data_IF_210835623212
#
_entry.id   IF_210835623212
#
_cell.length_a   1.000
_cell.length_b   1.000
_cell.length_c   1.000
_cell.angle_alpha   90.00
_cell.angle_beta   90.00
_cell.angle_gamma   90.00
#
_symmetry.space_group_name_H-M   'P 1'
#
loop_
_entity.id
_entity.type
_entity.pdbx_description
1 polymer ?
#
# COMPACT_ATOMS: atom_id res chain seq x y z
N UNK A 1 -5.80 -16.33 17.14
CA UNK A 1 -5.62 -14.80 17.40
C UNK A 1 -6.29 -14.46 16.10
N UNK A 2 -6.68 -13.34 15.52
CA UNK A 2 -7.17 -12.88 14.23
C UNK A 2 -5.88 -12.28 13.61
N UNK A 3 -6.08 -12.34 12.68
CA UNK A 3 -5.13 -11.96 11.31
C UNK A 3 -5.13 -10.78 11.20
N UNK A 4 -6.14 -9.62 11.58
CA UNK A 4 -6.23 -8.73 11.70
C UNK A 4 -5.16 -7.85 12.73
N UNK A 5 -5.56 -8.49 13.83
CA UNK A 5 -4.62 -7.48 15.38
C UNK A 5 -3.17 -8.14 14.76
N UNK A 6 -2.55 -9.09 14.33
CA UNK A 6 -1.96 -9.74 14.23
C UNK A 6 -1.26 -8.49 13.11
N UNK A 7 -1.44 -8.15 11.95
CA UNK A 7 -1.38 -7.45 10.76
C UNK A 7 -0.88 -6.24 11.23
N UNK A 8 -1.52 -5.73 12.62
CA UNK A 8 -1.92 -3.93 12.97
C UNK A 8 -0.31 -3.74 13.94
N UNK A 9 -0.12 -4.92 14.94
CA UNK A 9 0.84 -4.65 15.62
C UNK A 9 2.26 -5.21 14.85
N UNK A 10 1.90 -5.83 13.84
CA UNK A 10 3.69 -6.14 12.92
C UNK A 10 3.98 -5.56 12.56
N UNK A 11 3.36 -4.02 11.38
CA UNK A 11 2.90 -2.72 11.39
C UNK A 11 3.41 -1.90 12.07
N UNK A 12 2.82 -1.84 13.58
CA UNK A 12 3.61 -0.83 14.12
C UNK A 12 4.76 -1.12 14.62
N UNK A 13 5.06 -2.54 14.45
CA UNK A 13 6.47 -2.70 15.21
C UNK A 13 7.56 -2.53 14.06
N UNK A 14 7.24 -3.01 12.95
CA UNK A 14 8.06 -2.25 11.61
C UNK A 14 8.53 -0.96 11.59
N UNK A 15 7.17 -0.19 11.86
CA UNK A 15 7.56 1.37 11.63
C UNK A 15 8.25 2.01 12.49
N UNK A 16 8.27 1.27 13.39
CA UNK A 16 9.07 1.99 14.83
C UNK A 16 10.56 1.47 14.97
N UNK A 17 11.03 0.54 13.69
CA UNK A 17 12.37 0.46 13.60
C UNK A 17 12.67 0.65 12.28
N UNK A 18 11.86 0.90 11.33
CA UNK A 18 12.79 1.34 9.65
C UNK A 18 11.85 2.64 8.99
N UNK A 19 12.78 3.10 7.95
CA UNK A 19 12.41 4.43 7.85
C UNK A 19 11.12 4.07 6.31
N UNK A 20 10.92 2.39 5.65
CA UNK A 20 10.38 2.57 4.88
C UNK A 20 8.46 2.55 5.05
N UNK A 21 8.04 3.07 4.32
CA UNK A 21 6.81 3.52 3.90
C UNK A 21 5.87 2.24 4.03
N UNK A 22 5.22 2.05 4.81
CA UNK A 22 4.22 0.94 4.96
C UNK A 22 2.99 0.91 4.63
N UNK A 23 2.51 0.28 3.87
CA UNK A 23 1.04 -0.08 3.33
C UNK A 23 0.15 -1.23 3.54
N UNK A 24 -1.22 -0.88 4.35
CA UNK A 24 -1.67 -3.29 4.00
C UNK A 24 -2.61 -3.09 2.23
N UNK A 25 -2.62 -4.11 2.58
CA UNK A 25 -4.21 -4.16 1.81
C UNK A 25 -4.46 -3.68 0.26
N UNK A 26 -3.29 -4.46 -0.61
CA UNK A 26 -3.20 -3.65 -1.47
C UNK A 26 -2.89 -4.55 -3.02
N UNK A 27 -3.97 -4.49 -3.80
CA UNK A 27 -3.95 -5.21 -5.38
C UNK A 27 -2.35 -5.21 -6.14
N UNK A 28 -2.40 -6.67 -6.34
CA UNK A 28 -1.20 -6.53 -6.71
C UNK A 28 -1.09 -7.50 -7.76
N UNK A 29 -2.37 -7.81 -8.85
CA UNK A 29 -2.61 -8.12 -9.75
C UNK A 29 -1.83 -7.71 -11.19
N UNK A 30 -1.87 -7.97 -12.40
CA UNK A 30 -1.82 -7.13 -13.49
C UNK A 30 -2.43 -7.33 -14.70
N UNK A 31 -3.17 -8.95 -14.70
CA UNK A 31 -3.73 -9.09 -15.54
C UNK A 31 -5.04 -9.72 -15.43
N UNK A 32 -5.12 -9.86 -14.10
CA UNK A 32 -6.49 -10.36 -13.50
C UNK A 32 -6.59 -9.01 -12.21
N UNK A 33 -7.55 -7.87 -12.58
CA UNK A 33 -7.73 -6.64 -11.70
C UNK A 33 -8.32 -7.43 -10.47
N UNK A 34 -8.04 -7.29 -8.96
CA UNK A 34 -8.06 -8.41 -7.81
C UNK A 34 -8.12 -9.16 -7.77
N UNK A 35 -7.67 -10.14 -8.91
CA UNK A 35 -7.12 -11.43 -8.12
C UNK A 35 -5.97 -11.74 -6.86
N UNK A 36 -5.11 -10.62 -6.51
CA UNK A 36 -4.12 -10.87 -6.33
C UNK A 36 -4.15 -9.05 -4.84
N UNK A 37 -4.10 -9.26 -4.07
CA UNK A 37 -3.82 -8.74 -2.69
C UNK A 37 -2.81 -9.12 -1.62
N UNK A 38 -1.86 -8.05 -1.90
CA UNK A 38 -0.64 -7.88 -0.46
C UNK A 38 -0.76 -7.49 0.69
N UNK A 39 -1.05 -8.64 1.78
CA UNK A 39 -1.29 -8.41 2.99
C UNK A 39 -1.19 -6.73 3.75
N UNK A 40 0.68 -6.81 3.66
CA UNK A 40 1.66 -5.53 4.11
C UNK A 40 2.85 -5.09 2.84
N UNK A 41 2.93 -4.25 2.47
CA UNK A 41 3.98 -4.11 1.44
C UNK A 41 4.99 -2.63 2.35
N UNK A 42 5.88 -3.17 2.41
CA UNK A 42 7.10 -2.20 2.93
C UNK A 42 7.89 -1.53 1.31
N UNK A 43 7.99 0.01 1.50
CA UNK A 43 8.70 0.38 0.20
C UNK A 43 9.55 1.16 0.71
N UNK A 44 11.25 0.65 0.14
CA UNK A 44 12.43 2.46 0.61
C UNK A 44 12.14 2.88 -0.12
N UNK A 45 12.44 4.25 0.55
CA UNK A 45 12.28 5.33 -0.31
C UNK A 45 13.33 5.31 -1.38
N UNK A 46 12.99 6.14 -2.52
CA UNK A 46 14.37 6.45 -3.54
C UNK A 46 14.61 7.99 -3.53
N UNK A 47 15.88 8.19 -4.33
CA UNK A 47 16.39 9.44 -4.01
C UNK A 47 15.44 10.67 -4.20
N UNK A 48 14.79 10.81 -5.39
CA UNK A 48 13.83 11.97 -5.08
C UNK A 48 12.54 11.60 -4.51
N UNK A 49 12.73 10.80 -3.10
CA UNK A 49 11.49 11.13 -2.10
C UNK A 49 10.56 12.59 -1.73
N UNK A 50 11.83 13.00 -1.52
CA UNK A 50 11.31 14.66 -0.81
C UNK A 50 10.60 15.01 -2.03
N UNK A 51 10.90 14.91 -3.23
CA UNK A 51 10.29 15.49 -4.55
C UNK A 51 8.75 15.24 -4.62
N UNK A 52 8.81 13.85 -4.28
CA UNK A 52 7.24 13.58 -4.82
C UNK A 52 6.21 13.56 -3.10
N UNK A 53 7.02 14.22 -2.05
CA UNK A 53 6.26 14.49 -0.85
C UNK A 53 6.03 15.96 -1.18
N UNK A 54 6.52 16.22 -1.78
CA UNK A 54 6.18 17.94 -1.82
C UNK A 54 4.95 18.01 -3.15
N UNK A 55 4.55 16.83 -3.53
CA UNK A 55 3.52 17.22 -4.62
C UNK A 55 1.92 17.20 -3.97
N UNK A 56 2.10 16.32 -3.32
CA UNK A 56 0.59 15.55 -2.85
C UNK A 56 0.42 14.63 -1.72
N UNK A 57 -0.94 14.96 -0.78
CA UNK A 57 -0.40 14.11 0.39
C UNK A 57 -1.12 12.53 -0.24
N UNK A 58 -1.88 12.50 -1.71
CA UNK A 58 -2.50 11.50 -2.10
C UNK A 58 -2.08 10.65 -2.98
N UNK A 59 -2.28 9.44 -3.32
CA UNK A 59 -1.94 8.85 -4.03
C UNK A 59 -2.46 9.39 -5.83
N UNK A 60 -1.09 9.46 -6.81
CA UNK A 60 -1.09 10.47 -8.23
C UNK A 60 -1.90 9.19 -9.33
N UNK A 61 -2.77 9.36 -9.91
CA UNK A 61 -3.44 8.18 -10.79
C UNK A 61 -2.06 7.82 -11.54
N UNK A 62 -2.12 6.37 -11.60
CA UNK A 62 -1.01 6.26 -12.87
C UNK A 62 -1.13 6.60 -14.61
N UNK A 63 -2.46 6.45 -14.76
CA UNK A 63 -2.70 7.16 -16.03
C UNK A 63 -2.29 8.84 -16.20
N UNK A 64 -2.64 9.35 -15.19
CA UNK A 64 -1.77 10.91 -15.18
C UNK A 64 -0.50 10.76 -15.21
N UNK A 65 0.30 10.01 -14.71
CA UNK A 65 1.66 9.95 -14.63
C UNK A 65 2.06 9.55 -15.90
N UNK A 66 1.35 8.87 -16.72
CA UNK A 66 1.80 7.98 -18.10
C UNK A 66 1.13 8.78 -18.98
N UNK A 67 0.41 9.99 -18.80
CA UNK A 67 0.06 10.96 -20.04
C UNK A 67 0.96 11.67 -20.25
N UNK A 68 1.32 12.22 -21.84
CA UNK A 68 2.00 12.76 -22.65
C UNK A 68 1.77 14.32 -22.13
N UNK A 69 1.78 14.81 -20.64
CA UNK A 69 1.39 15.98 -20.15
C UNK A 69 2.69 15.97 -19.43
N UNK A 70 3.71 17.47 -19.68
CA UNK A 70 4.60 17.42 -19.11
C UNK A 70 4.75 19.09 -18.26
N UNK A 71 5.95 19.72 -17.75
CA UNK A 71 5.79 20.74 -17.18
C UNK A 71 5.49 22.07 -17.60
N UNK A 72 6.00 21.91 -18.97
CA UNK A 72 6.56 22.96 -19.85
C UNK A 72 5.43 23.57 -20.29
N UNK A 73 4.49 22.84 -21.57
CA UNK A 73 3.27 23.89 -22.24
C UNK A 73 2.27 22.82 -21.86
N UNK A 74 1.19 23.33 -21.15
CA UNK A 74 -0.18 22.84 -21.49
C UNK A 74 -0.57 22.05 -22.64
N UNK A 75 -1.44 20.80 -22.62
CA UNK A 75 -1.89 19.88 -23.84
C UNK A 75 -3.29 19.94 -23.43
N UNK A 76 -4.13 20.04 -24.28
CA UNK A 76 -5.28 19.47 -24.28
C UNK A 76 -5.64 18.32 -24.03
N UNK A 77 -6.17 17.88 -22.77
CA UNK A 77 -6.12 16.64 -22.13
C UNK A 77 -6.71 15.85 -22.66
N UNK A 78 -7.70 15.69 -23.85
CA UNK A 78 -7.96 14.45 -24.55
C UNK A 78 -7.22 13.99 -25.55
N UNK A 79 -6.18 14.69 -25.91
CA UNK A 79 -4.94 14.15 -26.86
C UNK A 79 -3.98 13.60 -25.98
N UNK A 80 -3.51 14.03 -24.89
CA UNK A 80 -2.95 13.54 -23.89
C UNK A 80 -2.71 11.89 -23.34
N UNK A 81 -3.66 11.48 -23.62
CA UNK A 81 -3.32 10.15 -23.07
C UNK A 81 -3.84 8.95 -23.92
N UNK A 82 -3.37 7.66 -23.33
CA UNK A 82 -2.87 6.67 -24.27
C UNK A 82 -4.27 5.38 -23.50
N UNK A 83 -5.48 6.32 -22.89
CA UNK A 83 -6.53 4.79 -22.91
C UNK A 83 -7.73 5.59 -23.06
N UNK A 84 -8.79 4.71 -22.32
CA UNK A 84 -9.98 4.87 -22.48
C UNK A 84 -10.48 6.44 -22.40
N UNK A 85 -11.12 6.92 -22.97
CA UNK A 85 -11.48 8.40 -22.94
C UNK A 85 -12.11 9.00 -21.53
N UNK A 86 -12.95 7.45 -20.83
CA UNK A 86 -13.40 8.14 -19.31
C UNK A 86 -12.53 7.68 -18.18
N UNK A 87 -11.80 7.00 -18.80
CA UNK A 87 -10.15 6.99 -17.46
C UNK A 87 -9.28 8.00 -17.75
N UNK A 88 -9.26 8.82 -19.24
CA UNK A 88 -8.34 10.26 -19.08
C UNK A 88 -9.41 11.13 -18.35
N UNK A 89 -10.48 10.91 -18.23
CA UNK A 89 -11.51 11.71 -17.68
C UNK A 89 -11.36 11.80 -16.19
N UNK A 90 -11.29 10.81 -15.68
CA UNK A 90 -11.27 10.61 -14.38
C UNK A 90 -9.91 10.54 -13.68
N UNK A 91 -8.71 10.37 -13.92
CA UNK A 91 -7.14 10.89 -14.00
C UNK A 91 -6.95 12.01 -14.29
N UNK A 92 -7.48 13.10 -15.01
CA UNK A 92 -7.38 14.50 -15.24
C UNK A 92 -8.43 14.93 -14.00
N UNK A 93 -9.35 14.83 -13.68
CA UNK A 93 -10.04 15.40 -13.12
C UNK A 93 -9.57 15.06 -11.17
N UNK A 94 -9.28 14.10 -11.40
CA UNK A 94 -8.25 13.93 -9.91
C UNK A 94 -6.74 13.88 -9.96
N UNK A 95 -5.96 14.18 -10.88
CA UNK A 95 -4.93 14.97 -11.07
C UNK A 95 -4.94 16.76 -11.07
N UNK A 96 -5.76 17.07 -11.38
CA UNK A 96 -6.59 18.34 -11.02
C UNK A 96 -6.20 19.05 -9.23
N UNK A 97 -7.33 18.08 -8.58
CA UNK A 97 -8.12 18.53 -7.79
C UNK A 97 -6.95 17.89 -6.42
N UNK A 98 -5.86 16.74 -6.82
CA UNK A 98 -4.86 16.75 -5.74
C UNK A 98 -3.71 17.58 -5.79
N UNK A 99 -3.76 18.45 -7.36
CA UNK A 99 -2.81 19.43 -7.61
C UNK A 99 -1.65 19.05 -8.10
N UNK A 100 -1.97 18.19 -8.71
CA UNK A 100 -0.72 17.15 -9.63
C UNK A 100 -0.75 18.07 -11.20
N UNK A 101 -1.68 18.46 -11.61
CA UNK A 101 -1.84 18.93 -12.82
C UNK A 101 -2.54 20.58 -12.55
N UNK A 102 -2.28 21.33 -13.30
CA UNK A 102 -2.39 22.91 -13.61
C UNK A 102 -3.43 22.69 -14.61
N UNK A 103 -4.61 23.75 -14.44
CA UNK A 103 -5.92 23.88 -15.34
C UNK A 103 -5.11 24.96 -16.40
N UNK A 104 -5.57 25.21 -17.76
CA UNK A 104 -5.49 26.32 -18.29
C UNK A 104 -6.65 26.35 -19.21
N UNK A 105 -7.43 27.17 -19.39
CA UNK A 105 -9.02 26.97 -20.50
C UNK A 105 -8.93 27.97 -21.24
N UNK A 106 -8.79 27.33 -22.85
CA UNK A 106 -8.62 28.25 -23.98
C UNK A 106 -9.59 28.45 -24.69
N UNK A 107 -10.29 29.62 -25.29
CA UNK A 107 -11.34 29.13 -26.23
C UNK A 107 -12.63 27.59 -26.03
N UNK A 108 -12.95 27.58 -24.56
CA UNK A 108 -13.33 27.10 -24.31
C UNK A 108 -13.21 25.03 -23.90
N UNK A 109 -12.29 24.72 -24.23
CA UNK A 109 -11.17 23.77 -23.65
C UNK A 109 -10.21 23.57 -22.56
N UNK A 110 -10.14 22.65 -21.48
CA UNK A 110 -9.23 22.47 -20.84
C UNK A 110 -8.02 22.05 -21.41
N UNK A 111 -6.94 22.82 -21.34
CA UNK A 111 -5.65 22.52 -21.14
C UNK A 111 -5.02 21.95 -20.06
N UNK A 112 -4.27 21.20 -20.04
CA UNK A 112 -3.24 20.47 -18.64
C UNK A 112 -1.72 20.26 -18.85
N UNK A 113 -1.31 20.89 -17.60
CA UNK A 113 0.38 20.64 -17.06
C UNK A 113 0.54 20.45 -15.53
N UNK A 114 1.46 19.88 -16.15
CA UNK A 114 1.73 19.11 -14.46
C UNK A 114 2.93 20.11 -13.70
N UNK A 115 2.39 20.18 -12.85
CA UNK A 115 2.89 21.15 -11.41
C UNK A 115 4.55 20.86 -11.29
N UNK A 116 5.03 19.48 -11.31
CA UNK A 116 6.45 18.97 -11.10
C UNK A 116 6.58 18.09 -12.13
N UNK A 117 8.04 17.56 -12.41
CA UNK A 117 8.46 16.37 -13.06
C UNK A 117 7.90 15.04 -12.13
N UNK A 118 7.13 13.85 -12.41
CA UNK A 118 6.99 12.49 -11.73
C UNK A 118 8.34 12.10 -11.35
N UNK A 119 8.93 12.11 -9.93
CA UNK A 119 10.17 11.76 -9.56
C UNK A 119 10.56 10.07 -9.49
N UNK A 120 12.02 9.86 -9.47
CA UNK A 120 11.70 8.68 -9.03
C UNK A 120 12.34 8.78 -7.77
N UNK A 121 10.90 7.93 -7.22
CA UNK A 121 10.72 8.57 -5.63
C UNK A 121 10.98 7.03 -5.12
N UNK A 122 10.87 6.02 -5.47
CA UNK A 122 10.81 4.50 -4.50
C UNK A 122 11.88 3.85 -4.78
N UNK A 123 12.18 2.71 -4.24
CA UNK A 123 13.26 1.86 -4.12
C UNK A 123 12.67 0.15 -4.20
N UNK A 124 13.03 -0.54 -3.69
CA UNK A 124 13.14 -1.93 -3.06
C UNK A 124 11.29 -1.57 -2.46
N UNK A 125 10.52 -2.72 -3.16
CA UNK A 125 9.33 -3.11 -2.55
C UNK A 125 9.08 -4.84 -2.19
N UNK A 126 9.36 -5.05 -0.52
CA UNK A 126 8.92 -6.09 -0.14
C UNK A 126 7.46 -6.47 0.08
N UNK A 127 6.46 -7.18 -0.21
CA UNK A 127 5.32 -8.12 0.10
C UNK A 127 5.69 -8.69 1.75
N UNK A 128 4.61 -8.67 2.92
CA UNK A 128 4.96 -9.52 3.35
C UNK A 128 3.52 -9.93 3.54
N UNK A 129 3.62 -11.31 3.73
CA UNK A 129 2.10 -12.30 3.62
C UNK A 129 1.66 -12.42 4.95
N UNK A 130 0.82 -12.46 6.22
CA UNK A 130 0.38 -12.54 6.70
C UNK A 130 0.03 -13.84 7.75
N UNK A 131 0.45 -14.72 8.26
CA UNK A 131 -0.40 -15.95 8.64
C UNK A 131 0.28 -16.84 9.87
N UNK A 132 -0.45 -15.90 10.64
CA UNK A 132 -0.08 -16.00 12.08
C UNK A 132 -0.34 -17.96 12.83
N UNK A 133 -1.63 -18.84 12.42
CA UNK A 133 -1.06 -20.10 12.13
C UNK A 133 -1.11 -20.75 10.80
N UNK A 134 -0.12 -21.19 10.96
CA UNK A 134 0.20 -22.40 9.82
C UNK A 134 -0.09 -23.44 9.92
N UNK A 135 -1.30 -23.87 10.99
CA UNK A 135 -2.32 -24.92 10.98
C UNK A 135 -3.76 -25.03 10.65
N UNK A 136 -3.67 -23.80 9.65
CA UNK A 136 -4.64 -23.56 9.12
C UNK A 136 -4.64 -22.11 7.71
N UNK A 137 -3.31 -23.03 7.08
CA UNK A 137 -2.97 -22.50 5.94
C UNK A 137 -3.93 -21.09 4.46
N UNK A 138 -4.90 -22.44 4.49
CA UNK A 138 -5.54 -21.74 3.60
C UNK A 138 -5.20 -22.30 1.76
N UNK A 139 -5.33 -20.88 1.25
CA UNK A 139 -4.38 -20.40 -0.08
C UNK A 139 -2.80 -19.86 -0.06
N UNK A 140 -2.36 -20.16 1.19
CA UNK A 140 -1.26 -19.46 1.36
C UNK A 140 -0.23 -19.77 0.22
N UNK A 141 -0.11 -21.68 0.20
CA UNK A 141 0.78 -21.78 -0.97
C UNK A 141 0.79 -20.98 -2.50
N UNK A 142 -0.40 -21.74 -2.63
CA UNK A 142 -0.96 -20.87 -4.02
C UNK A 142 -0.60 -19.26 -4.25
N UNK A 143 -0.57 -18.53 -2.83
CA UNK A 143 -0.68 -17.03 -2.85
C UNK A 143 0.71 -16.87 -3.30
N UNK A 144 2.25 -17.46 -2.17
CA UNK A 144 3.48 -17.59 -2.36
C UNK A 144 3.88 -17.69 -3.54
N UNK A 145 3.67 -18.76 -4.53
CA UNK A 145 3.83 -19.47 -5.87
C UNK A 145 3.56 -18.39 -6.82
N UNK A 146 1.96 -17.56 -6.29
CA UNK A 146 1.83 -16.98 -7.30
C UNK A 146 2.73 -15.38 -7.34
N UNK A 147 2.88 -14.69 -6.31
CA UNK A 147 3.80 -14.10 -5.86
C UNK A 147 5.70 -13.83 -6.60
N UNK A 148 5.88 -15.42 -6.36
CA UNK A 148 7.43 -15.62 -6.83
C UNK A 148 6.95 -16.18 -8.22
N UNK A 149 6.30 -16.20 -8.89
CA UNK A 149 5.70 -16.75 -10.02
C UNK A 149 5.79 -15.32 -11.14
N UNK A 150 5.07 -14.39 -10.55
CA UNK A 150 4.61 -13.01 -11.04
C UNK A 150 6.08 -12.18 -10.98
N UNK A 151 6.64 -12.40 -9.43
CA UNK A 151 7.95 -11.29 -9.06
C UNK A 151 7.54 -10.11 -9.52
N UNK A 152 6.53 -9.50 -8.98
CA UNK A 152 6.47 -8.10 -8.88
C UNK A 152 6.68 -7.41 -7.58
N UNK A 153 7.13 -7.69 -6.51
CA UNK A 153 7.95 -7.08 -5.20
C UNK A 153 9.37 -7.65 -5.57
N UNK A 154 9.98 -7.17 -5.05
CA UNK A 154 11.73 -7.40 -5.07
C UNK A 154 11.90 -8.74 -4.33
N UNK A 155 11.11 -8.68 -2.44
CA UNK A 155 11.33 -9.47 -2.09
C UNK A 155 9.53 -10.11 -1.65
N UNK A 156 9.94 -11.55 -0.89
CA UNK A 156 8.57 -12.08 -0.65
C UNK A 156 8.98 -12.97 1.12
N UNK A 157 7.78 -12.39 2.10
CA UNK A 157 8.25 -12.71 3.69
C UNK A 157 6.73 -13.31 3.62
N UNK A 158 6.93 -14.44 4.63
CA UNK A 158 6.10 -14.96 5.23
C UNK A 158 5.99 -14.84 6.82
N UNK A 159 5.21 -13.76 7.57
CA UNK A 159 5.23 -13.25 8.90
C UNK A 159 4.16 -14.41 9.50
N UNK A 160 4.90 -14.97 10.29
CA UNK A 160 3.64 -16.27 11.18
C UNK A 160 4.31 -16.01 12.75
N UNK A 161 3.48 -16.66 13.55
CA UNK A 161 3.77 -16.91 15.38
C UNK A 161 4.01 -18.07 15.07
N UNK A 162 3.52 -19.11 14.77
CA UNK A 162 3.67 -20.50 14.47
C UNK A 162 4.99 -20.83 14.61
N UNK A 163 5.43 -22.28 14.85
CA UNK A 163 7.01 -22.52 15.15
C UNK A 163 6.81 -23.19 13.28
N UNK A 164 8.05 -22.94 13.07
CA UNK A 164 7.58 -23.56 11.44
C UNK A 164 8.82 -24.73 11.92
N UNK A 165 8.04 -25.70 11.17
CA UNK A 165 8.48 -26.83 11.02
C UNK A 165 9.26 -27.19 9.50
N UNK A 166 10.08 -28.22 9.25
CA UNK A 166 10.65 -28.75 8.43
C UNK A 166 9.88 -28.79 7.13
N UNK A 167 7.79 -29.21 7.97
CA UNK A 167 7.30 -29.64 6.64
C UNK A 167 6.60 -28.63 6.29
N UNK A 168 6.79 -27.43 7.13
CA UNK A 168 6.20 -25.86 6.45
C UNK A 168 7.20 -25.74 5.98
N UNK A 169 8.24 -25.32 6.02
CA UNK A 169 9.12 -24.91 5.11
C UNK A 169 9.17 -25.70 3.65
N UNK A 170 9.34 -26.92 3.58
CA UNK A 170 9.03 -27.26 2.11
C UNK A 170 7.81 -27.45 1.14
N UNK A 171 6.86 -26.60 2.15
CA UNK A 171 5.74 -26.16 1.02
C UNK A 171 5.86 -24.75 1.04
N UNK A 172 6.65 -24.03 1.13
CA UNK A 172 6.94 -22.49 0.87
C UNK A 172 8.00 -22.66 0.01
N UNK A 173 7.38 -21.67 -1.33
CA UNK A 173 8.75 -21.22 -2.10
C UNK A 173 9.94 -21.25 -1.28
N UNK A 174 10.82 -21.62 -2.38
CA UNK A 174 12.06 -21.59 -1.77
C UNK A 174 13.10 -20.17 -1.37
N UNK A 175 12.33 -18.98 -2.30
CA UNK A 175 12.60 -17.56 -2.46
C UNK A 175 11.99 -16.68 -1.68
N UNK A 176 11.23 -17.71 -0.98
CA UNK A 176 10.41 -16.67 0.16
C UNK A 176 10.90 -16.92 1.49
N UNK A 177 11.08 -15.37 2.16
CA UNK A 177 11.54 -15.56 3.25
C UNK A 177 10.47 -15.85 5.03
N UNK A 178 11.46 -16.07 5.67
CA UNK A 178 10.59 -16.78 6.90
C UNK A 178 10.34 -16.05 7.80
N UNK A 179 9.58 -15.04 8.45
CA UNK A 179 9.77 -14.21 9.60
C UNK A 179 8.50 -14.65 10.88
N UNK A 180 9.45 -15.52 12.08
CA UNK A 180 8.54 -16.00 12.85
C UNK A 180 8.55 -15.02 13.88
N UNK A 181 7.10 -14.65 14.23
CA UNK A 181 7.02 -13.33 15.10
C UNK A 181 6.33 -13.76 16.45
N UNK A 182 7.44 -13.06 17.48
CA UNK A 182 7.15 -13.27 18.98
C UNK A 182 6.25 -11.93 19.66
N UNK A 183 5.45 -12.74 20.09
CA UNK A 183 4.30 -11.47 21.05
C UNK A 183 4.37 -11.69 22.57
N UNK A 184 4.14 -11.10 23.14
CA UNK A 184 3.54 -10.90 24.52
C UNK A 184 2.85 -9.43 24.69
N UNK A 185 1.86 -9.72 25.74
CA UNK A 185 0.58 -8.82 25.69
C UNK A 185 0.27 -7.83 24.76
N UNK A 186 -0.32 -8.30 24.12
CA UNK A 186 -0.65 -7.75 22.73
C UNK A 186 0.18 -6.99 21.76
N UNK A 187 1.24 -7.37 21.85
CA UNK A 187 2.29 -6.38 21.37
C UNK A 187 3.26 -7.18 20.70
N UNK A 188 4.21 -6.80 19.13
CA UNK A 188 5.30 -7.91 18.91
C UNK A 188 6.76 -7.31 19.33
N UNK A 189 7.53 -8.54 20.59
CA UNK A 189 8.10 -8.34 21.00
C UNK A 189 10.19 -8.35 19.94
N UNK A 190 9.54 -9.11 19.30
CA UNK A 190 10.87 -9.82 18.33
C UNK A 190 9.81 -10.35 17.03
N UNK A 191 11.20 -10.19 15.97
CA UNK A 191 10.86 -10.79 14.75
C UNK A 191 11.46 -11.84 14.19
N UNK A 192 11.79 -12.86 14.78
CA UNK A 192 13.06 -13.65 14.30
C UNK A 192 13.08 -14.46 12.65
N UNK A 193 14.38 -14.21 11.95
CA UNK A 193 14.65 -14.48 10.51
C UNK A 193 14.88 -15.93 10.72
N UNK A 194 14.02 -16.80 10.32
CA UNK A 194 13.87 -17.99 10.23
C UNK A 194 14.55 -18.66 8.91
N UNK A 195 13.87 -17.47 7.24
CA UNK A 195 15.04 -18.02 6.57
C UNK A 195 14.85 -16.27 6.10
N UNK A 196 16.15 -15.98 5.53
CA UNK A 196 16.22 -14.94 4.45
C UNK A 196 14.77 -14.72 3.11
N UNK A 197 14.57 -14.34 2.55
CA UNK A 197 14.16 -13.85 1.06
C UNK A 197 15.15 -13.55 0.15
N UNK A 198 15.23 -14.45 -0.96
CA UNK A 198 15.96 -14.46 -1.83
C UNK A 198 15.23 -13.24 -2.91
N UNK A 199 15.78 -12.58 -3.38
CA UNK A 199 15.24 -11.10 -4.90
C UNK A 199 14.59 -12.55 -5.71
N UNK A 200 13.74 -11.73 -6.05
CA UNK A 200 12.65 -11.87 -7.24
C UNK A 200 13.06 -10.89 -8.73
N UNK A 201 13.11 -11.66 -9.97
CA UNK A 201 13.35 -11.35 -10.89
C UNK A 201 12.17 -10.51 -11.45
N UNK A 202 12.06 -8.67 -11.08
CA UNK A 202 11.22 -7.71 -10.86
C UNK A 202 11.22 -6.78 -12.56
N UNK A 203 12.42 -7.23 -13.35
CA UNK A 203 13.17 -6.34 -14.81
C UNK A 203 13.18 -8.41 -15.47
N UNK A 204 13.04 -8.99 -15.39
CA UNK A 204 12.25 -10.17 -16.21
C UNK A 204 10.47 -10.67 -16.27
N UNK A 205 10.11 -11.12 -17.53
CA UNK A 205 9.22 -11.17 -17.61
C UNK A 205 8.34 -12.19 -16.49
N UNK A 206 7.18 -12.09 -15.81
CA UNK A 206 6.58 -13.17 -15.01
C UNK A 206 5.25 -13.52 -15.70
N UNK A 207 5.16 -14.79 -14.78
CA UNK A 207 3.82 -15.42 -15.05
C UNK A 207 2.59 -15.26 -14.00
N UNK A 208 1.56 -14.76 -14.30
CA UNK A 208 0.70 -14.34 -13.47
C UNK A 208 -0.40 -15.41 -13.64
N UNK A 209 -1.02 -16.42 -12.82
CA UNK A 209 -1.89 -17.65 -12.69
C UNK A 209 -3.28 -16.75 -12.68
N UNK A 210 -4.27 -17.60 -13.61
CA UNK A 210 -5.87 -16.57 -13.49
C UNK A 210 -6.65 -17.86 -13.07
N UNK A 211 -7.48 -17.88 -13.89
CA UNK A 211 -8.74 -18.82 -13.85
C UNK A 211 -8.21 -20.57 -13.59
N UNK A 212 -8.12 -21.38 -12.31
CA UNK A 212 -7.65 -22.70 -11.71
C UNK A 212 -8.90 -23.85 -12.27
N UNK A 213 -9.00 -24.60 -13.18
CA UNK A 213 -9.80 -25.74 -14.26
C UNK A 213 -8.94 -27.14 -13.48
N UNK A 214 -10.02 -27.76 -12.91
CA UNK A 214 -9.35 -29.30 -12.58
C UNK A 214 -8.10 -29.70 -13.37
N UNK A 215 -7.82 -29.41 -14.58
CA UNK A 215 -7.09 -30.18 -15.15
C UNK A 215 -6.05 -29.06 -16.26
N UNK A 216 -6.30 -27.64 -15.43
CA UNK A 216 -5.31 -26.78 -16.06
C UNK A 216 -5.39 -25.66 -15.55
N UNK A 217 -4.25 -24.81 -15.15
CA UNK A 217 -4.48 -23.12 -15.05
C UNK A 217 -4.23 -22.22 -15.74
N UNK A 218 -5.39 -21.02 -16.56
CA UNK A 218 -4.88 -20.35 -16.91
C UNK A 218 -3.82 -19.32 -16.83
N UNK A 219 -2.93 -18.80 -17.47
CA UNK A 219 -1.79 -17.96 -17.41
C UNK A 219 -1.81 -16.98 -18.64
N UNK A 220 -1.20 -15.59 -17.71
CA UNK A 220 -0.37 -14.72 -18.33
C UNK A 220 0.73 -14.68 -18.28
N UNK A 221 1.72 -14.13 -19.47
CA UNK A 221 2.58 -13.98 -19.75
C UNK A 221 2.78 -11.74 -19.00
N UNK A 222 3.38 -11.80 -18.34
CA UNK A 222 3.53 -10.23 -17.58
C UNK A 222 4.64 -10.00 -18.18
N UNK A 223 5.10 -8.59 -18.88
CA UNK A 223 5.99 -7.97 -19.37
C UNK A 223 6.74 -7.22 -18.21
N UNK A 224 7.80 -6.88 -18.38
CA UNK A 224 8.71 -6.17 -17.21
C UNK A 224 7.88 -4.71 -17.47
N UNK A 225 7.92 -4.06 -18.45
CA UNK A 225 6.90 -2.83 -18.05
C UNK A 225 5.69 -2.56 -17.87
N UNK A 226 5.29 -3.96 -17.75
CA UNK A 226 3.37 -4.12 -17.19
C UNK A 226 3.89 -4.25 -15.54
N UNK A 227 4.87 -5.22 -15.13
CA UNK A 227 5.16 -5.09 -13.80
C UNK A 227 5.48 -3.78 -13.21
N UNK A 228 6.84 -2.81 -14.18
CA UNK A 228 7.16 -1.01 -13.36
C UNK A 228 5.62 -0.86 -13.51
N UNK A 229 4.91 -0.89 -14.39
CA UNK A 229 3.17 0.21 -14.06
C UNK A 229 2.81 -0.24 -12.71
N UNK A 230 2.76 -1.57 -12.42
CA UNK A 230 1.88 -2.17 -11.40
C UNK A 230 2.82 -1.73 -10.15
N UNK A 231 4.12 -1.60 -9.67
CA UNK A 231 5.04 -1.52 -9.33
C UNK A 231 4.70 -0.32 -8.80
N UNK A 232 4.91 0.75 -9.70
CA UNK A 232 4.45 2.05 -9.69
C UNK A 232 3.21 2.77 -8.82
N UNK A 233 2.30 1.70 -9.01
CA UNK A 233 1.03 1.93 -8.60
C UNK A 233 0.77 1.59 -6.93
N UNK A 234 1.58 0.27 -6.64
CA UNK A 234 1.79 0.06 -5.61
C UNK A 234 2.24 1.19 -4.89
N UNK A 235 3.16 1.70 -5.04
CA UNK A 235 4.31 2.85 -4.44
C UNK A 235 3.07 3.78 -4.32
N UNK A 236 2.92 4.51 -5.32
CA UNK A 236 1.38 5.55 -5.29
C UNK A 236 0.34 5.28 -4.12
N UNK A 237 -0.19 3.91 -4.23
CA UNK A 237 -1.08 3.68 -3.38
C UNK A 237 -0.40 3.52 -2.11
N UNK A 238 0.73 2.78 -1.56
CA UNK A 238 1.45 3.08 -0.71
C UNK A 238 1.45 4.10 0.06
N UNK A 239 1.81 5.05 -0.33
CA UNK A 239 2.17 6.86 -0.23
C UNK A 239 0.71 7.29 0.82
N UNK A 240 -0.25 7.61 -0.43
CA UNK A 240 -1.16 8.09 -0.09
C UNK A 240 -2.22 7.16 1.17
N UNK A 241 -2.24 6.05 1.05
CA UNK A 241 -2.97 4.75 2.04
C UNK A 241 -2.18 4.83 3.22
N UNK A 242 -1.37 4.10 3.05
CA UNK A 242 -0.49 3.85 4.16
C UNK A 242 -0.84 2.53 4.76
N UNK A 243 -0.97 1.97 6.12
CA UNK A 243 -1.47 1.08 6.77
C UNK A 243 -2.60 1.25 7.81
N UNK A 244 -2.80 2.44 8.31
CA UNK A 244 -3.31 3.22 9.37
C UNK A 244 -4.69 3.04 8.62
N UNK A 245 -5.73 2.20 8.00
CA UNK A 245 -6.91 2.30 7.65
C UNK A 245 -8.15 1.51 8.24
N UNK A 246 -8.04 1.71 9.86
CA UNK A 246 -8.71 1.01 10.63
C UNK A 246 -9.31 2.50 11.27
N UNK A 247 -10.37 1.36 12.13
CA UNK A 247 -11.62 2.31 12.84
C UNK A 247 -11.44 2.03 14.25
N UNK A 248 -12.01 2.96 15.24
CA UNK A 248 -12.24 2.45 16.15
C UNK A 248 -13.46 2.11 16.60
N UNK A 249 -13.92 1.34 17.07
CA UNK A 249 -15.76 0.75 17.89
C UNK A 249 -16.20 1.75 18.76
N UNK A 250 -17.39 1.84 18.22
CA UNK A 250 -18.26 2.78 18.83
C UNK A 250 -19.00 1.78 20.52
N UNK A 251 -17.34 1.69 21.21
CA UNK A 251 -17.79 0.49 22.02
C UNK A 251 -16.85 1.01 23.25
N UNK A 252 -17.52 0.99 24.50
CA UNK A 252 -17.19 1.47 25.87
C UNK A 252 -15.51 0.74 26.44
N UNK A 253 -15.80 -0.56 25.84
CA UNK A 253 -14.42 -1.64 26.33
C UNK A 253 -13.60 -1.47 25.23
N UNK A 254 -13.54 -0.57 24.26
CA UNK A 254 -12.77 -0.14 23.00
C UNK A 254 -11.50 0.98 23.48
N UNK A 255 -10.40 1.05 23.52
CA UNK A 255 -9.78 2.37 23.72
C UNK A 255 -8.56 2.31 22.92
N UNK A 256 -8.20 3.56 22.29
CA UNK A 256 -7.20 4.02 22.00
C UNK A 256 -5.54 3.41 22.98
N UNK A 257 -5.15 2.53 22.07
CA UNK A 257 -3.81 1.82 23.21
C UNK A 257 -2.75 1.68 22.29
N UNK A 258 -1.40 2.59 22.99
CA UNK A 258 -0.09 2.45 22.55
C UNK A 258 0.53 0.92 22.07
N UNK A 259 0.31 0.37 21.01
CA UNK A 259 0.96 -0.99 20.97
C UNK A 259 2.08 -0.99 19.75
N UNK A 260 3.44 -1.37 20.35
CA UNK A 260 4.12 -1.42 19.47
C UNK A 260 5.04 0.38 19.06
N UNK A 261 4.48 1.51 19.00
CA UNK A 261 4.51 2.50 19.25
C UNK A 261 3.70 3.12 17.98
N UNK A 262 2.58 2.21 17.86
CA UNK A 262 1.38 3.02 17.11
C UNK A 262 0.17 2.86 17.84
N UNK A 263 -1.22 3.78 17.58
CA UNK A 263 -2.18 3.96 18.55
C UNK A 263 -2.83 2.86 17.95
N UNK A 264 -3.57 1.74 18.21
CA UNK A 264 -4.45 0.81 17.73
C UNK A 264 -5.89 0.68 18.86
N UNK A 265 -6.71 0.12 17.93
CA UNK A 265 -8.06 -0.02 19.20
C UNK A 265 -7.93 -1.64 19.64
N UNK A 266 -7.65 -1.40 20.98
CA UNK A 266 -7.97 -2.33 21.56
C UNK A 266 -9.05 -2.36 22.51
N UNK A 267 -9.57 -3.75 22.58
CA UNK A 267 -10.84 -4.07 23.26
C UNK A 267 -10.36 -4.79 24.68
N UNK A 268 -10.83 -3.96 25.93
CA UNK A 268 -10.21 -4.40 27.32
C UNK A 268 -11.48 -5.64 27.36
N UNK A 269 -12.47 -6.24 27.07
CA UNK A 269 -13.03 -7.21 27.32
C UNK A 269 -12.75 -8.33 26.71
N UNK A 270 -11.84 -7.80 25.26
CA UNK A 270 -11.95 -9.33 24.74
C UNK A 270 -10.23 -9.44 24.79
N UNK A 271 -9.07 -8.59 25.38
CA UNK A 271 -8.13 -8.43 25.82
C UNK A 271 -6.90 -8.66 24.55
N UNK A 272 -7.77 -7.62 23.52
CA UNK A 272 -7.08 -7.55 22.35
C UNK A 272 -7.36 -6.52 21.60
N UNK A 273 -6.80 -6.54 19.95
CA UNK A 273 -6.54 -5.50 18.98
C UNK A 273 -7.81 -6.11 18.15
N UNK A 274 -8.58 -5.24 18.22
CA UNK A 274 -10.21 -5.60 17.42
C UNK A 274 -10.40 -5.05 15.82
N UNK A 275 -11.07 -5.91 14.97
CA UNK A 275 -11.24 -4.84 14.53
C UNK A 275 -13.20 -4.08 14.12
N UNK A 276 -13.17 -3.05 14.34
CA UNK A 276 -14.30 -2.20 14.33
C UNK A 276 -15.51 -2.90 13.38
N UNK A 277 -15.18 -3.18 11.99
CA UNK A 277 -15.76 -4.22 11.08
C UNK A 277 -16.87 -5.74 11.34
N UNK A 278 -16.09 -6.09 12.26
CA UNK A 278 -15.90 -7.79 11.96
C UNK A 278 -15.92 -8.05 13.83
N UNK A 279 -15.17 -7.51 14.45
CA UNK A 279 -14.56 -7.90 15.94
C UNK A 279 -15.61 -7.55 16.85
N UNK A 280 -16.26 -5.79 16.44
CA UNK A 280 -17.12 -5.76 17.63
C UNK A 280 -18.55 -5.09 17.37
N UNK A 281 -19.51 -5.40 17.83
CA UNK A 281 -20.99 -4.36 17.60
C UNK A 281 -21.54 -5.20 18.75
N UNK A 282 -23.29 -4.70 18.04
CA UNK A 282 -24.65 -4.67 18.92
C UNK A 282 -24.60 -6.36 19.67
N UNK A 283 -24.24 -7.43 19.00
CA UNK A 283 -24.23 -8.88 18.99
C UNK A 283 -23.15 -9.47 19.66
N UNK A 284 -22.23 -8.64 19.64
CA UNK A 284 -20.88 -8.95 20.64
C UNK A 284 -21.61 -9.15 22.37
N UNK A 285 -21.71 -9.93 23.09
CA UNK A 285 -21.94 -10.15 24.71
C UNK A 285 -21.41 -9.11 25.64
N UNK A 286 -19.80 -7.85 24.98
CA UNK A 286 -18.98 -6.76 25.89
C UNK A 286 -19.43 -5.70 25.40
N UNK A 287 -20.39 -5.89 24.22
CA UNK A 287 -20.44 -4.74 23.87
C UNK A 287 -21.46 -3.58 24.72
N UNK A 288 -21.05 -2.36 24.96
CA UNK A 288 -21.35 -1.11 25.93
C UNK A 288 -21.07 -0.08 24.70
N UNK A 289 -22.43 0.39 24.04
CA UNK A 289 -22.21 1.70 23.82
C UNK A 289 -21.91 2.64 23.79
N UNK A 290 -20.67 3.68 23.11
CA UNK A 290 -20.13 4.60 23.29
C UNK A 290 -19.70 5.67 22.61
N UNK A 291 -19.36 6.53 22.09
CA UNK A 291 -18.47 7.65 21.21
C UNK A 291 -17.65 6.40 20.50
N UNK A 292 -16.69 6.17 19.89
CA UNK A 292 -15.57 5.98 19.46
C UNK A 292 -14.80 6.63 19.72
N UNK A 293 -12.99 6.33 20.02
CA UNK A 293 -12.61 6.86 20.12
C UNK A 293 -11.77 8.11 19.33
N UNK A 294 -11.89 9.91 19.51
CA UNK A 294 -11.39 10.96 18.70
C UNK A 294 -9.94 10.71 18.47
N UNK A 295 -9.32 9.86 17.48
CA UNK A 295 -8.16 9.42 17.55
C UNK A 295 -7.62 9.51 16.04
N UNK A 296 -6.84 10.96 15.68
CA UNK A 296 -6.40 11.43 14.70
C UNK A 296 -5.09 10.44 13.95
N UNK A 297 -5.48 9.42 13.01
CA UNK A 297 -4.01 8.53 13.03
C UNK A 297 -3.69 9.17 11.82
N UNK A 298 -4.08 10.17 11.03
CA UNK A 298 -3.48 11.14 9.90
C UNK A 298 -2.22 11.96 10.35
N UNK A 299 -2.62 12.63 11.23
CA UNK A 299 -1.93 13.63 12.39
C UNK A 299 -1.25 12.53 12.81
N UNK A 300 -1.10 11.76 13.44
CA UNK A 300 -0.35 10.49 13.84
C UNK A 300 0.97 10.35 13.15
N UNK A 301 0.30 9.69 11.45
CA UNK A 301 1.40 9.14 10.62
C UNK A 301 2.45 10.26 10.08
N UNK A 302 1.18 11.65 9.84
CA UNK A 302 2.57 12.77 9.50
C UNK A 302 3.30 13.22 10.49
N UNK A 303 3.60 12.69 11.84
CA UNK A 303 4.39 13.02 13.06
C UNK A 303 5.63 11.62 13.01
N UNK A 304 5.24 10.50 12.74
CA UNK A 304 6.07 9.65 12.69
C UNK A 304 6.79 9.03 11.49
N UNK A 305 6.22 9.38 10.26
CA UNK A 305 6.76 8.86 8.89
C UNK A 305 7.03 10.23 7.75
N UNK A 306 7.73 9.76 6.96
CA UNK A 306 8.18 10.56 5.84
C UNK A 306 6.63 11.33 5.23
N UNK A 307 5.73 10.47 4.89
CA UNK A 307 4.59 10.95 4.64
C UNK A 307 3.84 12.47 4.85
N UNK A 308 3.61 13.27 3.85
CA UNK A 308 3.57 14.73 4.40
C UNK A 308 1.58 15.00 4.66
N UNK A 309 1.18 15.46 4.67
CA UNK A 309 -0.21 15.81 5.23
C UNK A 309 -0.65 16.52 4.57
N UNK A 310 0.54 17.72 4.45
CA UNK A 310 0.24 19.03 3.66
C UNK A 310 1.29 19.74 3.49
N UNK A 311 1.41 19.40 1.91
CA UNK A 311 2.68 19.41 1.39
C UNK A 311 3.01 21.19 1.13
N UNK A 312 3.68 21.90 0.85
CA UNK A 312 3.44 23.40 0.77
C UNK A 312 3.35 23.52 -0.79
N UNK A 313 3.50 22.67 -1.82
CA UNK A 313 3.46 22.71 -3.31
C UNK A 313 3.76 23.12 -4.17
N UNK A 314 4.11 22.62 -5.42
CA UNK A 314 5.49 22.73 -5.78
C UNK A 314 4.37 23.76 -7.44
N UNK A 315 3.27 23.99 -7.06
CA UNK A 315 2.47 25.50 -8.15
C UNK A 315 3.11 26.38 -7.83
N UNK A 316 3.59 26.63 -9.40
CA UNK A 316 4.52 27.64 -9.70
C UNK A 316 3.63 29.06 -9.69
N UNK A 317 4.12 29.83 -9.00
CA UNK A 317 4.18 31.40 -9.08
C UNK A 317 4.49 31.91 -10.29
N UNK A 318 3.62 32.25 -11.31
CA UNK A 318 3.76 32.41 -12.29
C UNK A 318 4.47 34.07 -12.00
N UNK A 319 6.04 34.05 -11.45
CA UNK A 319 6.77 35.26 -11.58
C UNK A 319 6.43 36.74 -12.46
N UNK A 320 5.74 37.55 -12.86
CA UNK A 320 5.70 39.16 -13.17
C UNK A 320 5.97 38.77 -14.84
N UNK A 321 4.47 38.96 -15.43
CA UNK A 321 4.10 39.39 -16.61
C UNK A 321 3.91 40.76 -16.34
N UNK A 322 3.58 41.57 -15.15
CA UNK A 322 3.15 42.60 -14.46
C UNK A 322 4.97 43.42 -14.79
N UNK A 323 5.42 43.45 -15.51
CA UNK A 323 6.77 43.84 -15.84
C UNK A 323 6.86 44.72 -17.54
N UNK A 324 5.77 44.12 -17.93
CA UNK A 324 6.08 44.50 -19.87
C UNK A 324 4.39 44.96 -19.74
N UNK A 325 4.30 46.78 -19.57
CA UNK A 325 3.01 47.50 -19.61
C UNK A 325 3.58 48.64 -19.61
#
# INVERSE_FOLDING_TARGET
>A
MSEFAFELELCAHLESRREELLARQLGASVADPGGRILDVVCIEPGPEFDDRAAITPEPIPGAAIDAAVGTGRARYWKDAFDCHPERARRATERALEIGFFERDRRNGRDYVRQVARYPDWYGRIVGIENKPDLGRPGDLEAQLRTDVSLGLVDEVVLATESYVTGAHRNRIPDEVGIWRVHREDGAVQEVEVVRDPSPLAVDEPGIEPLESHPARTDIAVVSPAEKARVRRRIAERAYGKGWRTYAFPDCAACRADDSGGATLPHCEWAERVVDAGSDCGTACPGYEAASAADVDLAAERDRRTSWVADPDGRRHRQSGLDRFG
#
